data_IF_610550792732
#
_entry.id   IF_610550792732
#
_cell.length_a   1.000
_cell.length_b   1.000
_cell.length_c   1.000
_cell.angle_alpha   90.00
_cell.angle_beta   90.00
_cell.angle_gamma   90.00
#
_symmetry.space_group_name_H-M   'P 1'
#
loop_
_entity.id
_entity.type
_entity.pdbx_description
1 polymer ?
#
# COMPACT_ATOMS: atom_id res chain seq x y z
N UNK A 1 10.55 12.49 -13.76
CA UNK A 1 9.61 11.47 -13.03
C UNK A 1 9.21 12.39 -11.60
N UNK A 2 8.34 12.28 -11.39
CA UNK A 2 7.53 12.73 -10.30
C UNK A 2 8.36 12.57 -8.94
N UNK A 3 8.75 13.45 -7.82
CA UNK A 3 9.16 13.21 -6.65
C UNK A 3 8.72 11.97 -6.30
N UNK A 4 7.18 11.79 -6.03
CA UNK A 4 6.94 10.60 -5.36
C UNK A 4 6.85 8.92 -5.73
N UNK A 5 7.80 8.63 -7.09
CA UNK A 5 8.23 7.96 -7.68
C UNK A 5 9.53 7.41 -7.17
N UNK A 6 10.83 8.65 -7.01
CA UNK A 6 11.41 8.03 -6.55
C UNK A 6 11.54 8.19 -5.13
N UNK A 7 10.56 8.58 -4.67
CA UNK A 7 10.91 8.04 -3.10
C UNK A 7 10.14 7.03 -2.48
N UNK A 8 8.88 6.56 -3.37
CA UNK A 8 8.59 5.31 -3.34
C UNK A 8 9.42 3.72 -3.29
N UNK A 9 10.15 4.32 -4.57
CA UNK A 9 11.62 3.18 -4.87
C UNK A 9 12.53 3.28 -3.90
N UNK A 10 13.20 3.93 -3.47
CA UNK A 10 13.79 4.89 -2.00
C UNK A 10 13.13 3.94 -0.66
N UNK A 11 11.87 4.36 -0.38
CA UNK A 11 11.54 3.46 0.36
C UNK A 11 11.28 2.53 0.69
N UNK A 12 11.00 1.65 -1.18
CA UNK A 12 10.91 0.11 -0.94
C UNK A 12 12.50 -1.03 -1.35
N UNK A 13 13.57 0.16 -1.67
CA UNK A 13 14.77 -0.15 -1.64
C UNK A 13 15.56 -0.51 0.09
N UNK A 14 14.83 0.46 0.74
CA UNK A 14 15.16 0.26 2.44
C UNK A 14 14.61 -0.58 2.92
N UNK A 15 13.34 -0.78 2.85
CA UNK A 15 12.88 -1.85 3.61
C UNK A 15 12.71 -3.15 3.15
N UNK A 16 13.41 -3.28 1.67
CA UNK A 16 13.89 -4.83 1.30
C UNK A 16 15.06 -5.20 1.77
N UNK A 17 16.41 -3.92 1.94
CA UNK A 17 17.62 -3.96 2.37
C UNK A 17 17.35 -4.80 4.28
N UNK A 18 16.10 -3.31 4.97
CA UNK A 18 16.13 -3.74 6.13
C UNK A 18 15.82 -5.09 6.24
N UNK A 19 14.74 -5.82 5.54
CA UNK A 19 13.90 -7.47 5.58
C UNK A 19 15.16 -8.53 5.28
N UNK A 20 16.06 -8.41 4.53
CA UNK A 20 17.27 -9.19 3.98
C UNK A 20 18.49 -9.10 5.17
N UNK A 21 18.50 -8.07 6.15
CA UNK A 21 19.20 -8.15 6.79
C UNK A 21 18.51 -8.94 8.28
N UNK A 22 17.35 -9.09 8.11
CA UNK A 22 16.97 -9.58 9.90
C UNK A 22 17.37 -11.35 9.02
N UNK A 23 17.46 -11.66 10.57
CA UNK A 23 18.16 -12.79 10.66
C UNK A 23 16.65 -13.99 11.01
N UNK A 24 15.61 -13.85 9.96
CA UNK A 24 14.48 -15.30 10.49
C UNK A 24 14.31 -16.02 9.52
N UNK A 25 14.58 -16.81 9.96
CA UNK A 25 14.39 -18.16 9.05
C UNK A 25 13.19 -18.27 8.24
N UNK A 26 11.97 -18.13 8.33
CA UNK A 26 10.89 -18.02 7.36
C UNK A 26 10.20 -16.88 7.36
N UNK A 27 9.77 -15.50 7.97
CA UNK A 27 9.42 -14.42 8.11
C UNK A 27 9.82 -13.34 7.34
N UNK A 28 10.22 -13.38 6.20
CA UNK A 28 10.18 -11.74 6.17
C UNK A 28 9.64 -11.34 5.30
N UNK A 29 9.24 -9.60 5.34
CA UNK A 29 8.59 -8.82 4.90
C UNK A 29 8.89 -8.76 3.33
N UNK A 30 7.82 -8.26 2.29
CA UNK A 30 7.71 -8.04 0.88
C UNK A 30 7.03 -7.03 0.64
N UNK A 31 7.55 -6.46 0.09
CA UNK A 31 7.24 -5.12 -0.71
C UNK A 31 5.84 -5.84 -1.91
N UNK A 32 4.92 -5.16 -1.90
CA UNK A 32 3.47 -5.59 -2.03
C UNK A 32 2.89 -4.09 -2.69
N UNK A 33 2.43 -4.62 -4.34
CA UNK A 33 1.49 -3.20 -5.06
C UNK A 33 0.71 -3.73 -5.74
N UNK A 34 -0.07 -3.26 -6.41
CA UNK A 34 -1.07 -3.54 -7.57
C UNK A 34 -0.14 -3.30 -9.01
N UNK A 35 1.03 -3.79 -8.96
CA UNK A 35 1.89 -3.88 -10.13
C UNK A 35 1.52 -3.50 -10.99
N UNK A 36 0.61 -2.29 -11.52
CA UNK A 36 0.74 -1.44 -12.42
C UNK A 36 1.94 -0.56 -12.54
N UNK A 37 1.89 0.67 -13.45
CA UNK A 37 2.70 1.47 -13.74
C UNK A 37 2.56 2.26 -12.75
N UNK A 38 3.88 3.57 -12.55
CA UNK A 38 4.02 4.29 -11.48
C UNK A 38 4.37 4.32 -9.98
N UNK A 39 3.79 4.84 -9.40
CA UNK A 39 4.29 4.49 -7.95
C UNK A 39 4.40 2.86 -7.45
N UNK A 40 2.98 2.17 -8.46
CA UNK A 40 2.88 0.60 -7.84
C UNK A 40 4.44 -0.26 -8.59
N UNK A 41 4.89 0.18 -9.19
CA UNK A 41 6.08 0.09 -10.70
C UNK A 41 7.41 0.33 -9.33
N UNK A 42 7.58 1.98 -9.22
CA UNK A 42 8.43 2.75 -8.33
C UNK A 42 8.94 1.19 -7.13
N UNK A 43 7.70 0.66 -6.18
CA UNK A 43 7.39 0.02 -5.12
C UNK A 43 8.41 -1.48 -5.29
N UNK A 44 7.95 -2.08 -6.61
CA UNK A 44 8.41 -3.04 -7.24
C UNK A 44 9.99 -3.24 -7.84
N UNK A 45 10.25 -1.82 -7.82
CA UNK A 45 11.64 -1.61 -8.94
C UNK A 45 12.79 -1.44 -7.96
N UNK A 46 12.42 -0.38 -6.38
CA UNK A 46 13.03 -0.42 -5.17
C UNK A 46 13.21 -1.99 -4.67
N UNK A 47 12.44 -2.86 -4.39
CA UNK A 47 12.59 -4.14 -4.02
C UNK A 47 13.53 -5.15 -5.08
N UNK A 48 13.38 -4.96 -6.06
CA UNK A 48 14.09 -5.66 -6.86
C UNK A 48 15.51 -4.84 -7.48
N UNK A 49 15.73 -3.70 -7.08
CA UNK A 49 17.37 -3.08 -7.00
C UNK A 49 18.04 -3.35 -5.75
N UNK A 50 17.14 -3.71 -4.43
CA UNK A 50 17.87 -4.35 -3.55
C UNK A 50 18.40 -5.60 -3.71
N UNK A 51 17.69 -6.46 -4.39
CA UNK A 51 17.78 -8.22 -4.61
C UNK A 51 17.10 -8.72 -4.11
N UNK A 52 15.94 -7.87 -3.19
CA UNK A 52 14.71 -8.73 -2.42
C UNK A 52 13.80 -9.17 -3.48
N UNK A 53 12.54 -9.71 -3.20
CA UNK A 53 11.13 -10.27 -4.11
C UNK A 53 10.23 -9.18 -3.54
N UNK A 54 9.17 -9.16 -4.88
CA UNK A 54 8.24 -8.05 -4.51
C UNK A 54 6.79 -9.22 -5.02
N UNK A 55 5.96 -8.35 -4.61
CA UNK A 55 4.67 -9.09 -5.48
C UNK A 55 4.02 -7.83 -5.69
N UNK A 56 3.12 -8.60 -6.64
CA UNK A 56 2.05 -7.49 -7.75
C UNK A 56 0.58 -7.98 -7.61
N UNK A 57 -0.18 -7.43 -7.35
CA UNK A 57 -1.97 -7.66 -7.23
C UNK A 57 -2.36 -6.93 -7.75
N UNK A 58 -2.49 -7.30 -9.38
CA UNK A 58 -3.28 -7.09 -10.46
C UNK A 58 -4.54 -6.80 -10.51
N UNK A 59 -5.24 -6.45 -10.87
CA UNK A 59 -6.69 -6.20 -11.37
C UNK A 59 -7.07 -5.88 -12.97
N UNK A 60 -7.78 -7.28 -12.96
CA UNK A 60 -7.94 -7.45 -14.66
C UNK A 60 -8.77 -5.82 -15.33
N UNK A 61 -8.52 -4.62 -15.91
CA UNK A 61 -9.04 -3.67 -16.63
C UNK A 61 -9.42 -4.11 -17.80
N UNK A 62 -10.33 -3.26 -18.51
CA UNK A 62 -10.77 -2.95 -19.48
C UNK A 62 -9.95 -2.14 -20.88
N UNK A 63 -8.55 -1.74 -20.06
CA UNK A 63 -8.10 -1.00 -20.66
C UNK A 63 -6.69 -1.81 -20.18
N UNK A 64 -6.08 -2.49 -20.91
CA UNK A 64 -4.96 -3.20 -20.54
C UNK A 64 -3.72 -2.41 -19.67
N UNK A 65 -3.52 -2.85 -18.37
CA UNK A 65 -2.37 -2.20 -17.94
C UNK A 65 -1.61 -3.79 -17.05
N UNK A 66 -0.77 -3.80 -18.16
CA UNK A 66 0.30 -5.13 -17.67
C UNK A 66 0.78 -5.36 -16.15
N UNK A 67 1.16 -6.31 -15.85
CA UNK A 67 2.02 -6.38 -14.33
C UNK A 67 3.52 -6.07 -15.13
N UNK A 68 4.32 -4.40 -14.18
CA UNK A 68 5.31 -4.14 -14.60
C UNK A 68 6.39 -5.48 -14.48
N UNK A 69 7.36 -4.68 -14.82
CA UNK A 69 8.72 -5.75 -15.22
C UNK A 69 9.65 -6.07 -13.81
N UNK A 70 9.19 -5.18 -12.88
CA UNK A 70 10.03 -5.74 -11.59
C UNK A 70 9.66 -6.57 -10.44
N UNK A 71 8.07 -6.83 -10.63
CA UNK A 71 7.47 -7.82 -10.37
C UNK A 71 8.36 -9.38 -10.15
N UNK A 72 8.94 -10.38 -8.88
CA UNK A 72 9.39 -11.14 -8.94
C UNK A 72 8.47 -12.00 -9.89
N UNK A 73 9.52 -13.43 -10.67
CA UNK A 73 8.43 -13.76 -11.65
C UNK A 73 7.64 -15.35 -10.29
N UNK A 74 6.66 -15.24 -10.92
CA UNK A 74 5.75 -16.09 -10.04
C UNK A 74 5.22 -15.91 -9.07
N UNK A 75 5.55 -13.95 -8.99
CA UNK A 75 4.64 -13.31 -7.63
C UNK A 75 3.70 -12.68 -8.40
N UNK A 76 3.46 -12.49 -9.64
CA UNK A 76 2.10 -11.50 -10.16
C UNK A 76 1.15 -11.97 -10.18
N UNK A 77 -0.01 -11.83 -9.57
CA UNK A 77 -1.25 -12.08 -10.13
C UNK A 77 -2.52 -10.92 -10.40
N UNK A 78 -3.35 -11.55 -11.43
CA UNK A 78 -3.90 -10.83 -11.23
C UNK A 78 -5.77 -12.01 -10.90
N UNK A 79 -6.41 -10.26 -11.23
CA UNK A 79 -7.32 -10.84 -10.64
C UNK A 79 -9.00 -10.40 -11.19
N UNK A 80 -9.53 -10.96 -11.61
CA UNK A 80 -10.86 -10.67 -12.12
C UNK A 80 -12.01 -9.81 -11.23
N UNK A 81 -12.16 -9.78 -9.81
CA UNK A 81 -12.95 -9.41 -8.95
C UNK A 81 -12.46 -8.55 -8.04
N UNK A 82 -12.69 -7.41 -7.63
CA UNK A 82 -12.11 -6.11 -6.92
C UNK A 82 -12.09 -6.77 -5.04
N UNK A 83 -13.22 -7.34 -4.88
CA UNK A 83 -13.13 -7.96 -3.53
C UNK A 83 -12.20 -9.00 -3.03
N UNK A 84 -11.56 -9.73 -4.42
CA UNK A 84 -10.73 -11.21 -4.47
C UNK A 84 -9.46 -9.94 -3.86
N UNK A 85 -9.21 -9.13 -4.67
CA UNK A 85 -7.51 -8.62 -4.61
C UNK A 85 -7.68 -7.64 -3.13
N UNK A 86 -8.77 -7.14 -3.09
CA UNK A 86 -8.38 -6.28 -1.64
C UNK A 86 -8.58 -7.44 -0.64
N UNK A 87 -9.41 -8.36 -0.54
CA UNK A 87 -9.03 -9.42 0.82
C UNK A 87 -7.62 -9.89 0.97
N UNK A 88 -6.92 -10.11 -0.54
CA UNK A 88 -5.05 -10.44 -0.26
C UNK A 88 -4.40 -9.16 0.55
N UNK A 89 -4.70 -8.00 -0.05
CA UNK A 89 -4.28 -6.91 0.55
C UNK A 89 -4.25 -6.86 1.70
N UNK A 90 -5.13 -6.50 2.43
CA UNK A 90 -5.86 -6.59 3.53
C UNK A 90 -5.40 -7.77 4.33
N UNK A 91 -5.52 -9.05 4.03
CA UNK A 91 -4.97 -10.47 4.71
C UNK A 91 -3.53 -10.17 4.88
N UNK A 92 -2.49 -10.32 4.12
CA UNK A 92 -1.08 -10.32 4.24
C UNK A 92 -0.62 -9.09 4.63
N UNK A 93 -1.22 -7.63 4.31
CA UNK A 93 -0.60 -6.78 4.88
C UNK A 93 0.02 -6.29 6.51
N UNK A 94 1.28 -5.98 6.81
CA UNK A 94 1.39 -5.58 7.79
C UNK A 94 1.76 -4.20 7.97
N UNK A 95 1.60 -3.80 6.91
CA UNK A 95 1.63 -1.94 7.17
C UNK A 95 1.05 -1.26 5.67
N UNK A 96 0.40 -0.44 5.62
CA UNK A 96 -0.14 0.40 4.48
C UNK A 96 1.27 1.47 4.25
N UNK A 97 1.50 1.99 2.98
CA UNK A 97 1.99 3.29 2.71
C UNK A 97 1.36 3.49 1.62
N UNK A 98 0.44 4.95 2.04
CA UNK A 98 -0.23 5.12 1.24
C UNK A 98 0.21 6.64 0.42
N UNK A 99 1.00 6.18 -0.58
CA UNK A 99 1.50 7.57 -1.61
C UNK A 99 0.13 8.17 -2.56
N UNK A 100 0.35 9.52 -2.60
CA UNK A 100 -0.77 10.29 -3.42
C UNK A 100 -1.06 9.43 -4.95
N UNK A 101 -2.59 9.65 -4.86
CA UNK A 101 -3.37 8.41 -5.56
C UNK A 101 -4.49 8.95 -5.59
N UNK A 102 -5.57 8.57 -6.38
CA UNK A 102 -6.82 8.77 -6.92
C UNK A 102 -7.75 7.98 -6.16
N UNK A 103 -8.96 7.66 -6.84
CA UNK A 103 -9.97 7.16 -6.42
C UNK A 103 -9.66 5.68 -5.68
N UNK A 104 -8.53 4.77 -6.49
CA UNK A 104 -8.22 3.74 -5.95
C UNK A 104 -7.61 3.17 -5.03
N UNK A 105 -6.62 4.74 -5.06
CA UNK A 105 -5.79 4.34 -3.91
C UNK A 105 -6.71 4.62 -2.16
N UNK A 106 -7.36 5.59 -2.74
CA UNK A 106 -8.54 5.89 -1.40
C UNK A 106 -9.22 4.59 -0.97
N UNK A 107 -9.91 4.08 -1.97
CA UNK A 107 -10.77 2.91 -1.95
C UNK A 107 -10.15 1.79 -1.33
N UNK A 108 -8.91 1.36 -1.42
CA UNK A 108 -7.72 0.35 -0.60
C UNK A 108 -7.70 0.92 0.75
N UNK A 109 -7.15 2.22 1.03
CA UNK A 109 -6.80 3.32 1.97
C UNK A 109 -8.69 3.09 2.87
N UNK A 110 -9.24 3.52 2.49
CA UNK A 110 -10.77 3.49 3.63
C UNK A 110 -11.22 2.13 3.46
N UNK A 111 -10.83 1.18 2.86
CA UNK A 111 -11.11 -0.42 3.44
C UNK A 111 -10.61 -0.59 4.50
N UNK A 112 -8.77 -0.70 3.89
CA UNK A 112 -8.19 -0.48 5.55
C UNK A 112 -8.42 0.32 6.97
N UNK A 113 -8.98 1.35 6.81
CA UNK A 113 -9.16 1.89 7.84
C UNK A 113 -10.57 1.61 8.80
N UNK A 114 -11.38 1.01 7.64
CA UNK A 114 -12.47 0.49 8.04
C UNK A 114 -12.56 -1.18 8.86
N UNK A 115 -11.93 -1.86 8.25
CA UNK A 115 -11.34 -2.71 8.92
C UNK A 115 -10.69 -2.62 10.07
N UNK A 116 -9.83 -1.84 10.39
CA UNK A 116 -9.28 -1.31 11.60
C UNK A 116 -10.32 -0.34 12.58
N UNK A 117 -10.81 0.49 12.34
CA UNK A 117 -12.03 0.98 12.98
C UNK A 117 -12.49 -0.61 13.80
N UNK A 118 -13.32 -1.47 12.91
CA UNK A 118 -14.51 -2.47 13.15
C UNK A 118 -13.27 -3.66 13.69
N UNK A 119 -12.52 -3.52 14.37
CA UNK A 119 -11.48 -4.72 14.54
C UNK A 119 -11.62 -5.85 13.66
N UNK A 120 -11.86 -6.08 12.35
CA UNK A 120 -11.90 -7.16 11.50
C UNK A 120 -10.78 -7.61 11.00
N UNK A 121 -9.83 -6.96 11.14
CA UNK A 121 -8.03 -6.88 11.24
C UNK A 121 -7.74 -7.63 12.38
N UNK A 122 -7.20 -9.05 12.35
CA UNK A 122 -6.54 -9.78 13.72
C UNK A 122 -5.10 -9.09 14.16
N UNK A 123 -4.52 -8.10 13.60
CA UNK A 123 -3.75 -7.72 13.36
C UNK A 123 -4.07 -6.17 13.48
N UNK A 124 -2.90 -5.46 14.71
CA UNK A 124 -2.74 -4.09 14.41
C UNK A 124 -2.13 -3.59 13.09
N UNK A 125 -2.54 -2.79 12.08
CA UNK A 125 -2.26 -2.47 10.62
C UNK A 125 -1.73 -1.36 10.92
N UNK A 126 -0.44 -0.43 10.88
CA UNK A 126 0.12 0.95 10.47
C UNK A 126 -0.39 1.19 9.60
N UNK A 127 -1.14 2.39 9.17
CA UNK A 127 -1.12 3.14 7.99
C UNK A 127 -0.79 4.56 8.14
N UNK A 128 -0.01 4.59 6.80
CA UNK A 128 1.37 5.82 6.84
C UNK A 128 1.17 6.61 5.71
N UNK A 129 0.18 8.05 5.74
CA UNK A 129 0.04 8.93 4.82
C UNK A 129 1.34 9.62 4.04
N UNK A 130 2.02 9.27 3.05
CA UNK A 130 3.39 9.41 2.63
C UNK A 130 3.01 10.95 1.75
N UNK A 131 3.34 11.93 1.90
CA UNK A 131 3.11 13.28 0.96
C UNK A 131 2.30 13.99 1.33
N UNK A 132 2.39 14.79 2.93
CA UNK A 132 1.51 15.26 3.57
C UNK A 132 0.94 16.68 2.55
N UNK A 133 1.98 17.50 1.67
CA UNK A 133 0.95 18.49 1.24
C UNK A 133 0.06 18.11 0.12
N UNK A 134 0.01 16.49 -0.83
CA UNK A 134 -0.97 16.64 -1.12
C UNK A 134 -2.35 15.81 -0.31
N UNK A 135 -1.92 15.29 0.66
CA UNK A 135 -3.12 14.66 1.14
C UNK A 135 -4.13 15.93 2.25
N UNK A 136 -3.39 16.91 3.23
CA UNK A 136 -3.82 18.25 3.16
C UNK A 136 -4.95 18.55 2.44
N UNK A 137 -4.65 18.65 1.12
CA UNK A 137 -5.05 19.70 0.27
C UNK A 137 -6.71 18.80 -0.80
N UNK A 138 -6.43 17.33 -0.52
CA UNK A 138 -7.22 16.36 -0.76
C UNK A 138 -8.26 15.61 0.11
N UNK A 139 -7.50 15.63 1.54
CA UNK A 139 -8.47 14.76 2.43
C UNK A 139 -8.71 15.48 3.77
N UNK A 140 -9.86 16.20 4.32
CA UNK A 140 -9.84 16.59 6.03
C UNK A 140 -10.54 15.94 6.21
N UNK A 141 -10.93 14.74 7.45
CA UNK A 141 -11.19 13.52 7.97
C UNK A 141 -11.65 14.00 9.67
N UNK A 142 -11.10 15.39 10.21
CA UNK A 142 -11.57 16.15 11.07
C UNK A 142 -12.99 16.70 11.13
N UNK A 143 -13.83 16.76 9.79
CA UNK A 143 -15.39 16.85 9.97
C UNK A 143 -15.93 15.67 10.43
N UNK A 144 -15.33 14.87 9.84
CA UNK A 144 -15.92 13.72 10.25
C UNK A 144 -15.83 13.00 11.71
N UNK A 145 -15.19 13.61 11.67
CA UNK A 145 -15.01 13.23 13.66
C UNK A 145 -16.12 14.80 14.62
N UNK A 146 -15.95 15.88 13.61
CA UNK A 146 -16.86 16.91 14.46
C UNK A 146 -18.49 16.75 14.15
N UNK A 147 -19.12 15.68 13.08
CA UNK A 147 -20.34 15.37 12.92
C UNK A 147 -20.94 14.21 13.33
N UNK A 148 -19.82 13.24 14.44
CA UNK A 148 -19.95 12.07 14.77
C UNK A 148 -20.04 10.68 14.04
N UNK A 149 -19.33 10.88 12.60
CA UNK A 149 -18.86 9.93 12.09
C UNK A 149 -18.24 9.35 12.11
N UNK A 150 -17.15 9.71 12.82
CA UNK A 150 -16.34 8.03 13.26
C UNK A 150 -15.60 8.81 14.57
N UNK A 151 -15.26 8.38 15.82
CA UNK A 151 -14.88 8.24 16.74
C UNK A 151 -13.68 9.80 16.32
N UNK A 152 -12.90 10.40 17.91
CA UNK A 152 -11.71 11.33 17.54
C UNK A 152 -10.60 10.12 17.58
N UNK A 153 -11.17 9.00 18.32
CA UNK A 153 -9.39 8.37 18.18
C UNK A 153 -9.04 7.69 16.85
N UNK A 154 -9.94 7.39 16.11
CA UNK A 154 -10.35 6.54 14.89
C UNK A 154 -9.60 7.92 13.58
N UNK A 155 -8.94 9.20 14.28
CA UNK A 155 -8.16 9.47 13.41
C UNK A 155 -6.70 9.84 14.01
N UNK A 156 -6.37 8.66 14.82
CA UNK A 156 -5.24 7.72 15.21
C UNK A 156 -4.84 6.76 14.45
N UNK A 157 -5.49 6.33 13.40
CA UNK A 157 -5.42 5.22 12.23
C UNK A 157 -4.36 5.59 11.37
N UNK A 158 -4.40 7.18 11.25
CA UNK A 158 -3.55 7.59 9.67
C UNK A 158 -2.84 8.12 10.68
N UNK A 159 -1.31 8.23 10.30
CA UNK A 159 0.28 8.44 10.34
C UNK A 159 0.46 9.23 9.32
N UNK A 160 0.62 11.00 8.84
CA UNK A 160 1.31 11.65 7.83
C UNK A 160 2.35 11.47 8.28
N UNK A 161 3.28 11.48 6.82
CA UNK A 161 4.81 11.34 6.94
C UNK A 161 5.37 12.82 5.42
#
# INVERSE_FOLDING_TARGET
MSRYYEDARTLAHMLTQWTLSLDFPHHRFVVCSGGGPGIMEAANRGAFEAGGKSIGLNIKLPFEQGLNEYITNGLGFQFHYFFMRKLWFAYLAKALVVFPGGFGTLDEMFEILTLAQTQKLAKTLGVVLYGSDYWNEVMDTGPMAKWGMISPGDLGYLQPA
#
